data_IF_700263033558
#
_entry.id   IF_700263033558
#
_cell.length_a   1.000
_cell.length_b   1.000
_cell.length_c   1.000
_cell.angle_alpha   90.00
_cell.angle_beta   90.00
_cell.angle_gamma   90.00
#
_symmetry.space_group_name_H-M   'P 1'
#
loop_
_entity.id
_entity.type
_entity.pdbx_description
1 polymer ?
#
# COMPACT_ATOMS: atom_id res chain seq x y z
N UNK A 1 11.38 -27.66 -85.84
CA UNK A 1 11.94 -26.55 -85.87
C UNK A 1 11.23 -26.31 -84.54
N UNK A 2 11.75 -26.73 -82.97
CA UNK A 2 10.70 -26.46 -82.06
C UNK A 2 11.58 -25.02 -81.09
N UNK A 3 10.32 -24.27 -81.10
CA UNK A 3 10.04 -23.61 -79.63
C UNK A 3 11.67 -23.45 -78.52
N UNK A 4 11.98 -22.26 -78.28
CA UNK A 4 11.33 -21.30 -77.01
C UNK A 4 11.44 -20.36 -76.85
N UNK A 5 10.83 -19.32 -77.02
CA UNK A 5 10.67 -17.89 -76.88
C UNK A 5 10.19 -17.81 -75.05
N UNK A 6 11.36 -17.36 -74.31
CA UNK A 6 11.52 -17.11 -72.95
C UNK A 6 11.13 -15.85 -72.76
N UNK A 7 9.97 -15.39 -72.18
CA UNK A 7 9.19 -14.66 -71.26
C UNK A 7 9.41 -14.46 -69.95
N UNK A 8 10.01 -13.20 -69.65
CA UNK A 8 10.98 -13.59 -68.41
C UNK A 8 9.75 -12.41 -67.52
N UNK A 9 9.04 -13.18 -66.58
CA UNK A 9 7.82 -12.44 -65.79
C UNK A 9 8.49 -11.81 -64.47
N UNK A 10 8.67 -9.89 -64.82
CA UNK A 10 9.27 -9.01 -64.12
C UNK A 10 8.24 -8.88 -63.10
N UNK A 11 8.45 -9.92 -61.97
CA UNK A 11 7.50 -9.31 -60.55
C UNK A 11 8.25 -8.02 -59.43
N UNK A 12 6.99 -7.39 -59.76
CA UNK A 12 7.43 -5.91 -58.62
C UNK A 12 7.03 -6.79 -57.38
N UNK A 13 8.10 -6.26 -56.29
CA UNK A 13 7.70 -6.47 -54.78
C UNK A 13 6.91 -5.25 -54.77
N UNK A 14 5.74 -5.12 -54.12
CA UNK A 14 4.65 -3.96 -53.84
C UNK A 14 5.37 -3.90 -52.67
N UNK A 15 5.96 -2.51 -52.15
CA UNK A 15 6.55 -1.69 -51.55
C UNK A 15 5.64 -1.47 -50.23
N UNK A 16 4.93 -2.28 -49.79
CA UNK A 16 3.85 -1.99 -48.72
C UNK A 16 4.49 -2.29 -47.02
N UNK A 17 5.83 -1.29 -47.03
CA UNK A 17 6.72 -1.92 -45.85
C UNK A 17 6.96 -0.39 -45.01
N UNK A 18 6.41 0.67 -45.45
CA UNK A 18 6.25 2.15 -44.59
C UNK A 18 5.18 2.53 -43.97
N UNK A 19 4.15 2.05 -43.85
CA UNK A 19 3.04 2.61 -42.96
C UNK A 19 2.96 1.91 -41.83
N UNK A 20 3.52 0.55 -41.85
CA UNK A 20 3.25 0.09 -40.39
C UNK A 20 4.56 0.90 -39.15
N UNK A 21 5.56 0.44 -40.33
CA UNK A 21 6.57 1.54 -39.28
C UNK A 21 6.17 2.90 -38.95
N UNK A 22 5.57 3.35 -39.47
CA UNK A 22 4.82 4.83 -38.71
C UNK A 22 3.94 4.75 -37.56
N UNK A 23 3.10 3.45 -37.62
CA UNK A 23 2.48 3.17 -36.62
C UNK A 23 2.98 2.55 -35.49
N UNK A 24 4.01 1.76 -35.79
CA UNK A 24 5.05 1.06 -34.86
C UNK A 24 5.51 2.35 -33.94
N UNK A 25 6.40 3.26 -34.97
CA UNK A 25 6.77 4.41 -34.12
C UNK A 25 6.40 5.28 -32.79
N UNK A 26 4.60 5.19 -33.08
CA UNK A 26 3.97 5.63 -32.20
C UNK A 26 3.64 5.16 -31.13
N UNK A 27 2.86 3.97 -31.57
CA UNK A 27 3.08 3.06 -30.69
C UNK A 27 3.29 2.50 -29.47
N UNK A 28 4.80 2.16 -30.07
CA UNK A 28 6.01 1.60 -29.28
C UNK A 28 6.24 2.94 -27.94
N UNK A 29 6.26 4.26 -28.06
CA UNK A 29 6.29 5.23 -26.69
C UNK A 29 5.02 4.85 -25.54
N UNK A 30 4.04 5.19 -26.33
CA UNK A 30 2.79 5.17 -25.72
C UNK A 30 2.25 3.79 -24.96
N UNK A 31 2.70 2.58 -25.36
CA UNK A 31 3.18 1.65 -24.73
C UNK A 31 4.12 1.26 -23.75
N UNK A 32 5.17 1.68 -23.62
CA UNK A 32 6.18 1.87 -22.78
C UNK A 32 5.42 3.48 -21.34
N UNK A 33 4.65 4.18 -22.19
CA UNK A 33 4.09 5.49 -20.93
C UNK A 33 3.07 4.10 -20.39
N UNK A 34 1.88 3.48 -21.04
CA UNK A 34 1.08 3.06 -20.34
C UNK A 34 2.03 2.24 -19.24
N UNK A 35 2.74 1.15 -19.87
CA UNK A 35 3.73 -0.25 -19.04
C UNK A 35 4.19 0.97 -17.91
N UNK A 36 5.11 1.66 -17.86
CA UNK A 36 5.17 2.75 -16.42
C UNK A 36 4.75 2.89 -15.80
N UNK A 37 3.14 3.31 -16.06
CA UNK A 37 1.95 4.04 -15.23
C UNK A 37 1.66 2.37 -14.29
N UNK A 38 1.14 1.64 -15.30
CA UNK A 38 0.83 0.57 -14.31
C UNK A 38 1.82 0.44 -13.72
N UNK A 39 3.03 0.15 -13.73
CA UNK A 39 4.38 -0.18 -12.76
C UNK A 39 3.95 0.51 -11.79
N UNK A 40 4.10 1.75 -11.61
CA UNK A 40 3.73 3.00 -10.76
C UNK A 40 2.53 2.51 -9.50
N UNK A 41 1.56 2.51 -10.44
CA UNK A 41 0.09 2.08 -9.92
C UNK A 41 0.01 0.90 -9.20
N UNK A 42 0.83 -0.30 -9.27
CA UNK A 42 0.74 -1.53 -9.13
C UNK A 42 1.50 -1.36 -7.44
N UNK A 43 2.89 -0.74 -7.87
CA UNK A 43 3.69 -0.42 -6.44
C UNK A 43 3.11 0.46 -5.72
N UNK A 44 2.17 0.76 -5.89
CA UNK A 44 1.62 1.94 -4.70
C UNK A 44 0.67 1.30 -4.09
N UNK A 45 -0.16 0.38 -4.90
CA UNK A 45 -0.80 -0.91 -4.50
C UNK A 45 -0.58 -1.71 -3.10
N UNK A 46 0.77 -2.11 -4.20
CA UNK A 46 1.52 -3.13 -2.80
C UNK A 46 1.94 -2.29 -1.88
N UNK A 47 2.35 -1.32 -1.72
CA UNK A 47 2.82 -0.46 -0.30
C UNK A 47 1.89 -0.40 0.46
N UNK A 48 0.61 0.11 0.10
CA UNK A 48 -1.07 0.53 0.90
C UNK A 48 -1.26 -0.89 1.58
N UNK A 49 -1.39 -2.00 0.66
CA UNK A 49 -1.13 -3.51 1.68
C UNK A 49 -0.57 -3.42 2.75
N UNK A 50 0.82 -3.56 2.69
CA UNK A 50 2.06 -3.65 3.30
C UNK A 50 1.76 -2.78 4.90
N UNK A 51 1.37 -1.56 4.28
CA UNK A 51 1.02 -0.45 5.55
C UNK A 51 -0.01 -1.17 5.80
N UNK A 52 -1.40 -1.72 5.69
CA UNK A 52 -2.02 -1.90 6.23
C UNK A 52 -2.47 -3.26 6.98
N UNK A 53 -0.73 -4.28 6.62
CA UNK A 53 -0.44 -5.72 7.24
C UNK A 53 0.57 -4.74 8.40
N UNK A 54 1.23 -4.00 8.56
CA UNK A 54 1.87 -3.35 9.44
C UNK A 54 1.33 -2.67 10.24
N UNK A 55 0.48 -2.02 9.87
CA UNK A 55 -0.50 -0.99 10.97
C UNK A 55 -1.61 -1.85 11.70
N UNK A 56 -1.87 -3.20 11.16
CA UNK A 56 -3.29 -4.22 11.85
C UNK A 56 -2.32 -4.92 12.66
N UNK A 57 -0.91 -5.48 12.37
CA UNK A 57 -0.47 -5.97 13.05
C UNK A 57 0.35 -5.09 14.46
N UNK A 58 0.50 -3.92 14.11
CA UNK A 58 1.29 -3.48 15.26
C UNK A 58 -0.21 -3.09 16.26
N UNK A 59 -1.01 -2.88 16.15
CA UNK A 59 -2.70 -2.47 16.43
C UNK A 59 -2.87 -3.60 17.68
N UNK A 60 -2.89 -4.81 16.90
CA UNK A 60 -3.13 -5.99 17.35
C UNK A 60 -2.07 -6.14 18.74
N UNK A 61 -0.65 -6.14 18.18
CA UNK A 61 0.19 -6.38 19.17
C UNK A 61 -0.21 -5.14 20.89
N UNK A 62 -0.37 -3.90 20.42
CA UNK A 62 -0.64 -3.00 21.61
C UNK A 62 -1.54 -3.37 22.16
N UNK A 63 -3.00 -3.49 21.21
CA UNK A 63 -4.20 -4.03 21.79
C UNK A 63 -4.40 -5.17 23.31
N UNK A 64 -3.84 -6.32 22.39
CA UNK A 64 -3.25 -7.18 23.54
C UNK A 64 -2.55 -6.94 25.19
N UNK A 65 -1.28 -6.00 24.54
CA UNK A 65 -1.33 -6.02 25.67
C UNK A 65 -1.33 -5.10 26.69
N UNK A 66 -1.97 -4.10 26.04
CA UNK A 66 -3.02 -3.21 26.85
C UNK A 66 -4.18 -4.18 27.63
N UNK A 67 -4.98 -5.23 26.91
CA UNK A 67 -6.26 -5.49 27.70
C UNK A 67 -5.56 -6.83 28.19
N UNK A 68 -3.68 -6.65 28.87
CA UNK A 68 -3.22 -8.12 29.59
C UNK A 68 -2.75 -7.62 30.71
N UNK A 69 -2.33 -6.31 30.10
CA UNK A 69 -1.48 -5.19 31.60
C UNK A 69 -2.08 -4.13 32.15
N UNK A 70 -2.92 -3.17 31.38
CA UNK A 70 -3.47 -2.27 31.30
C UNK A 70 -2.26 -1.41 31.67
N UNK A 71 -1.19 -1.27 30.83
CA UNK A 71 0.04 -0.09 30.52
C UNK A 71 0.52 0.02 29.05
N UNK A 72 0.16 1.84 29.17
CA UNK A 72 0.11 2.35 27.82
C UNK A 72 1.47 2.28 26.97
N UNK A 73 2.54 2.08 28.24
CA UNK A 73 4.44 1.68 27.83
C UNK A 73 4.31 0.80 26.97
N UNK A 74 4.06 -0.02 27.92
CA UNK A 74 4.19 -2.06 27.10
C UNK A 74 3.52 -2.33 26.00
N UNK A 75 2.39 -1.47 26.07
CA UNK A 75 1.24 -1.69 24.53
C UNK A 75 1.91 -0.81 23.27
N UNK A 76 2.59 0.36 23.64
CA UNK A 76 3.53 0.99 22.62
C UNK A 76 4.73 0.16 22.09
N UNK A 77 5.24 -0.41 22.85
CA UNK A 77 6.70 -1.29 22.84
C UNK A 77 6.34 -2.08 22.05
N UNK A 78 5.27 -3.03 22.17
CA UNK A 78 4.78 -3.90 21.60
C UNK A 78 4.26 -3.89 20.79
N UNK A 79 3.94 -2.64 20.36
CA UNK A 79 3.43 -2.30 18.66
C UNK A 79 4.55 -2.07 17.70
N UNK A 80 5.71 -1.32 18.44
CA UNK A 80 7.04 -0.99 17.51
C UNK A 80 7.15 -2.00 17.18
N UNK A 81 7.62 -3.11 18.41
CA UNK A 81 8.33 -4.86 18.24
C UNK A 81 7.52 -5.11 16.42
N UNK A 82 6.11 -5.31 16.71
CA UNK A 82 5.48 -5.40 15.63
C UNK A 82 5.01 -5.19 14.05
N UNK A 83 5.81 -3.51 14.36
CA UNK A 83 5.98 -2.70 13.36
C UNK A 83 6.74 -3.48 12.55
N UNK A 84 7.90 -2.94 13.14
CA UNK A 84 9.15 -3.54 12.71
C UNK A 84 9.63 -4.59 12.11
N UNK A 85 8.80 -6.05 12.70
CA UNK A 85 8.36 -7.10 11.81
C UNK A 85 7.62 -7.24 10.14
N UNK A 86 7.43 -6.07 9.97
CA UNK A 86 6.58 -5.86 8.69
C UNK A 86 7.50 -4.58 8.04
N UNK A 87 7.22 -4.79 6.47
CA UNK A 87 8.33 -4.03 6.00
C UNK A 87 6.91 -3.57 5.27
N UNK A 88 7.83 -1.60 4.94
CA UNK A 88 6.94 -1.21 3.50
C UNK A 88 7.95 -0.39 2.79
N UNK A 89 7.36 -0.69 1.67
CA UNK A 89 8.51 -0.66 0.39
C UNK A 89 9.79 -1.18 0.69
N UNK A 90 10.22 -2.04 1.26
CA UNK A 90 11.47 -2.60 1.61
C UNK A 90 12.18 -2.04 2.69
N UNK A 91 11.31 -1.15 3.86
CA UNK A 91 12.21 -1.00 4.86
C UNK A 91 10.65 -0.61 6.40
N UNK A 92 11.40 -0.84 7.49
CA UNK A 92 10.67 -0.94 8.50
C UNK A 92 10.15 0.58 8.83
N UNK A 93 8.85 0.56 8.97
CA UNK A 93 8.16 2.02 9.68
C UNK A 93 8.93 1.73 11.29
N UNK A 94 9.44 3.43 11.32
CA UNK A 94 9.50 4.00 12.63
C UNK A 94 8.34 4.57 13.22
N UNK A 95 7.59 3.99 14.12
CA UNK A 95 6.74 4.65 14.84
C UNK A 95 6.81 5.76 15.82
N UNK A 96 6.71 6.89 16.29
CA UNK A 96 6.34 8.09 16.79
C UNK A 96 5.66 8.21 18.00
N UNK A 97 5.88 8.16 19.23
CA UNK A 97 5.03 8.33 20.49
C UNK A 97 3.70 9.13 20.39
N UNK A 98 3.85 10.14 18.63
CA UNK A 98 2.26 10.75 18.68
C UNK A 98 1.46 9.89 17.42
N UNK A 99 1.85 9.00 17.27
CA UNK A 99 1.65 7.69 15.98
C UNK A 99 0.43 6.82 16.84
N UNK A 100 0.47 6.64 18.70
CA UNK A 100 -0.09 5.94 19.25
C UNK A 100 -1.35 6.84 19.69
N UNK A 101 -2.51 6.62 18.97
CA UNK A 101 -3.72 7.42 19.95
C UNK A 101 -4.84 6.52 20.85
N UNK A 102 -4.02 6.92 22.42
CA UNK A 102 -5.55 6.22 23.36
C UNK A 102 -6.61 6.36 23.86
N UNK A 103 -7.62 5.41 23.89
CA UNK A 103 -8.69 5.81 24.28
C UNK A 103 -9.63 4.49 24.70
N UNK A 104 -10.86 5.22 24.49
CA UNK A 104 -12.29 4.51 24.61
C UNK A 104 -13.38 4.12 23.87
N UNK A 105 -13.09 3.03 22.88
CA UNK A 105 -14.33 2.58 22.16
C UNK A 105 -15.26 2.03 23.13
N UNK A 106 -16.10 2.31 23.32
CA UNK A 106 -17.79 1.60 23.83
C UNK A 106 -18.82 1.72 23.04
N UNK A 107 -20.22 0.78 23.08
CA UNK A 107 -21.17 0.89 22.25
C UNK A 107 -22.30 1.14 23.08
N UNK A 108 -23.36 2.21 22.65
CA UNK A 108 -24.21 2.52 23.82
C UNK A 108 -25.55 1.02 23.54
N UNK A 109 -25.21 0.60 22.90
CA UNK A 109 -26.21 -0.89 23.06
C UNK A 109 -25.87 -1.90 22.11
N UNK A 110 -26.07 -3.23 22.11
CA UNK A 110 -26.92 -3.40 21.01
C UNK A 110 -26.54 -3.94 19.54
N UNK A 111 -26.73 -2.41 18.83
CA UNK A 111 -27.57 -2.87 17.50
C UNK A 111 -26.04 -1.18 17.23
N UNK A 112 -25.53 -0.49 18.05
CA UNK A 112 -24.73 0.18 17.87
C UNK A 112 -23.39 0.04 17.88
N UNK A 113 -22.72 0.77 16.84
CA UNK A 113 -21.72 0.87 15.98
C UNK A 113 -20.83 1.23 17.77
N UNK A 114 -19.20 0.63 17.84
CA UNK A 114 -18.29 1.27 18.43
C UNK A 114 -17.81 2.73 18.13
N UNK A 115 -17.77 4.07 18.80
CA UNK A 115 -17.29 5.04 18.96
C UNK A 115 -16.23 5.20 19.60
N UNK A 116 -15.19 5.37 19.31
CA UNK A 116 -13.67 5.84 19.45
C UNK A 116 -13.81 7.16 20.30
N UNK A 117 -13.30 7.50 21.34
CA UNK A 117 -13.21 8.79 22.15
C UNK A 117 -11.47 8.35 22.46
N UNK A 118 -10.84 9.63 22.03
CA UNK A 118 -9.44 9.70 22.57
C UNK A 118 -9.62 9.91 24.63
N UNK A 119 -8.66 9.53 24.89
CA UNK A 119 -9.00 9.82 26.83
C UNK A 119 -7.82 8.40 26.74
N UNK A 120 -6.72 9.28 28.06
CA UNK A 120 -5.53 8.43 28.49
C UNK A 120 -6.12 8.00 30.22
N UNK A 121 -7.50 8.00 30.46
CA UNK A 121 -8.01 7.83 31.46
C UNK A 121 -8.12 6.54 31.19
N UNK A 122 -7.84 5.41 31.98
CA UNK A 122 -8.41 4.19 31.62
C UNK A 122 -8.79 3.57 29.89
N UNK A 123 -7.78 3.41 29.42
CA UNK A 123 -8.27 3.42 27.51
C UNK A 123 -8.30 2.00 27.57
N UNK A 124 -9.42 1.24 27.10
CA UNK A 124 -9.94 0.19 26.15
C UNK A 124 -9.79 -0.28 25.05
N UNK A 125 -9.22 0.97 24.54
CA UNK A 125 -8.59 1.09 22.58
C UNK A 125 -7.24 1.75 22.46
N UNK A 126 -6.61 1.15 21.52
CA UNK A 126 -5.51 1.75 21.02
C UNK A 126 -6.12 2.13 19.36
N UNK A 127 -5.56 3.00 19.00
CA UNK A 127 -5.18 3.26 17.32
C UNK A 127 -3.95 3.41 17.08
N UNK A 128 -3.34 2.97 16.20
CA UNK A 128 -2.02 3.09 15.60
C UNK A 128 -2.25 3.66 14.34
N UNK A 129 -0.90 4.62 13.90
CA UNK A 129 -1.33 5.73 12.55
C UNK A 129 0.38 5.32 12.37
N UNK A 130 0.25 4.70 11.57
CA UNK A 130 1.35 4.60 10.31
C UNK A 130 1.47 5.58 9.28
N UNK A 131 2.55 6.61 9.09
CA UNK A 131 2.40 7.66 8.05
C UNK A 131 3.90 7.20 7.47
N UNK A 132 3.03 7.61 5.96
CA UNK A 132 4.64 7.45 4.89
C UNK A 132 4.22 8.97 4.20
N UNK A 133 4.50 9.87 4.61
CA UNK A 133 4.14 11.31 4.40
C UNK A 133 5.72 12.52 4.35
N UNK A 134 5.84 13.57 4.37
CA UNK A 134 6.61 14.82 3.88
C UNK A 134 6.66 14.59 5.34
N UNK A 135 6.07 14.87 5.96
CA UNK A 135 6.18 15.37 7.34
C UNK A 135 6.54 14.46 8.47
N UNK A 136 6.85 13.03 7.75
CA UNK A 136 7.25 12.01 9.25
C UNK A 136 8.06 11.09 8.81
N UNK A 137 8.71 10.88 9.80
CA UNK A 137 9.84 10.42 10.52
C UNK A 137 10.16 9.11 9.38
N UNK A 138 9.33 8.50 8.78
CA UNK A 138 9.66 7.68 7.59
C UNK A 138 10.03 7.92 6.00
N UNK A 139 9.43 9.36 6.06
CA UNK A 139 8.99 10.18 4.65
C UNK A 139 8.36 9.21 3.66
N UNK A 140 8.38 9.93 2.88
CA UNK A 140 7.53 9.67 1.32
C UNK A 140 7.87 8.09 0.86
N UNK A 141 7.06 7.71 0.08
CA UNK A 141 7.33 6.66 -0.57
C UNK A 141 7.92 7.06 -2.44
N UNK A 142 9.37 7.08 -2.72
CA UNK A 142 9.52 7.22 -4.24
C UNK A 142 9.19 5.89 -5.33
N UNK A 143 8.79 6.58 -6.35
CA UNK A 143 8.01 5.59 -7.19
C UNK A 143 9.15 4.48 -7.67
N UNK A 144 8.77 3.35 -8.54
CA UNK A 144 10.11 3.03 -9.19
C UNK A 144 10.43 3.56 -10.69
N UNK A 145 9.20 3.86 -11.03
CA UNK A 145 9.74 5.03 -12.59
C UNK A 145 9.18 6.32 -12.13
N UNK A 146 10.24 7.49 -11.69
CA UNK A 146 10.08 8.86 -11.48
C UNK A 146 10.48 9.05 -12.88
N UNK A 147 10.27 10.65 -12.82
CA UNK A 147 10.23 11.64 -14.03
C UNK A 147 8.85 11.37 -15.13
N UNK A 148 8.46 10.25 -14.81
CA UNK A 148 7.32 9.61 -16.53
C UNK A 148 5.80 10.65 -16.39
N UNK A 149 5.78 10.93 -15.40
CA UNK A 149 4.26 11.79 -15.17
C UNK A 149 4.56 13.01 -14.80
N UNK A 150 5.83 13.41 -14.19
CA UNK A 150 6.51 14.81 -13.51
C UNK A 150 6.05 14.72 -11.78
N UNK A 151 5.75 13.40 -11.30
CA UNK A 151 5.92 12.73 -9.32
C UNK A 151 6.87 11.77 -9.66
N UNK A 152 7.60 11.77 -8.79
CA UNK A 152 8.94 11.09 -8.46
C UNK A 152 8.41 10.07 -6.92
N UNK A 153 7.26 10.72 -6.33
CA UNK A 153 6.70 10.30 -4.66
C UNK A 153 5.37 9.94 -4.85
N UNK A 154 4.60 9.39 -3.65
CA UNK A 154 3.79 9.05 -2.94
C UNK A 154 3.62 9.47 -1.66
N UNK A 155 2.42 9.93 -1.20
CA UNK A 155 2.59 10.36 0.59
C UNK A 155 0.85 9.00 0.70
N UNK A 156 0.74 8.05 1.69
CA UNK A 156 -0.03 7.92 2.07
C UNK A 156 -0.34 7.43 3.95
N UNK A 157 -1.41 7.40 4.51
CA UNK A 157 -0.98 7.46 5.87
C UNK A 157 -2.55 6.07 5.82
N UNK A 158 -2.29 5.13 7.11
CA UNK A 158 -2.97 3.81 7.12
C UNK A 158 -3.04 3.73 8.69
N UNK A 159 -3.97 4.24 9.18
CA UNK A 159 -4.64 3.82 10.44
C UNK A 159 -5.54 2.34 11.10
N UNK A 160 -5.16 2.12 11.76
CA UNK A 160 -5.96 0.92 12.47
C UNK A 160 -6.26 0.66 13.75
N UNK A 161 -7.56 0.37 14.89
CA UNK A 161 -7.86 0.44 15.72
C UNK A 161 -8.24 -1.01 16.72
N UNK A 162 -7.44 -1.39 17.78
CA UNK A 162 -7.88 -2.58 18.58
C UNK A 162 -8.81 -1.75 19.92
N UNK A 163 -9.78 -2.70 20.00
CA UNK A 163 -10.59 -2.36 21.22
C UNK A 163 -10.45 -3.74 22.07
N UNK A 164 -10.73 -3.62 23.00
CA UNK A 164 -10.69 -4.32 24.32
C UNK A 164 -12.20 -4.85 24.47
N UNK A 165 -12.34 -5.82 23.79
CA UNK A 165 -14.26 -6.22 24.43
C UNK A 165 -14.00 -7.02 25.73
N UNK A 166 -14.42 -7.02 26.97
CA UNK A 166 -14.83 -8.35 27.85
C UNK A 166 -16.20 -8.88 27.48
N UNK A 167 -15.74 -10.05 27.82
CA UNK A 167 -17.19 -11.20 27.46
C UNK A 167 -17.14 -12.31 28.98
N UNK A 168 -17.97 -12.60 29.20
CA UNK A 168 -18.28 -13.58 30.27
C UNK A 168 -18.85 -14.54 29.57
N UNK A 169 -17.92 -15.72 29.39
CA UNK A 169 -18.19 -17.40 29.26
C UNK A 169 -18.63 -18.06 30.00
N UNK A 170 -20.33 -18.51 30.29
CA UNK A 170 -20.02 -19.43 31.13
C UNK A 170 -20.28 -20.93 30.16
N UNK A 171 -19.48 -21.89 31.40
CA UNK A 171 -19.40 -23.46 30.77
C UNK A 171 -20.60 -24.04 31.76
N UNK A 172 -21.32 -24.93 30.99
CA UNK A 172 -22.49 -25.90 31.54
C UNK A 172 -21.82 -27.25 31.48
#
# INVERSE_FOLDING_TARGET
MMHLCSTSVVTRRSSRRGSVLVLLAFLLPVAVLLSAFAINYAYMDLCRTEMVVATDAATRAAGRELALTGDMDAAILAARNAAQRNTIAGAAPTLEDADFVFGRSNRSGSNVRYTFTESTTDPNAIQVNVRRTSDSTNGPIPLLMPNILGVDEFQTTQNAQATQVEIDIALV
#
